data_IF_076376593355
#
_entry.id   IF_076376593355
#
_cell.length_a   1.000
_cell.length_b   1.000
_cell.length_c   1.000
_cell.angle_alpha   90.00
_cell.angle_beta   90.00
_cell.angle_gamma   90.00
#
_symmetry.space_group_name_H-M   'P 1'
#
loop_
_entity.id
_entity.type
_entity.pdbx_description
1 polymer ?
#
# COMPACT_ATOMS: atom_id res chain seq x y z
N UNK A 1 -6.51 -5.67 15.91
CA UNK A 1 -7.46 -4.78 14.89
C UNK A 1 -6.65 -5.73 14.14
N UNK A 2 -7.34 -5.73 12.65
CA UNK A 2 -6.97 -6.47 11.59
C UNK A 2 -6.00 -5.42 10.76
N UNK A 3 -6.61 -4.24 10.98
CA UNK A 3 -5.69 -3.09 10.35
C UNK A 3 -4.26 -2.96 11.03
N UNK A 4 -4.36 -3.33 12.20
CA UNK A 4 -2.44 -2.84 12.62
C UNK A 4 -1.82 -4.08 12.43
N UNK A 5 -2.43 -5.40 12.13
CA UNK A 5 -1.85 -6.02 12.16
C UNK A 5 -1.72 -6.09 10.65
N UNK A 6 -1.95 -5.62 9.43
CA UNK A 6 -2.04 -5.18 8.08
C UNK A 6 -0.96 -4.62 7.79
N UNK A 7 -0.88 -3.16 8.62
CA UNK A 7 0.52 -1.73 8.90
C UNK A 7 1.39 -2.73 9.53
N UNK A 8 1.37 -3.83 10.13
CA UNK A 8 3.13 -4.16 10.80
C UNK A 8 3.37 -5.06 10.17
N UNK A 9 2.14 -6.48 9.10
CA UNK A 9 3.12 -6.80 7.88
C UNK A 9 3.86 -5.87 6.80
N UNK A 10 3.11 -5.32 6.49
CA UNK A 10 3.58 -3.87 5.45
C UNK A 10 4.73 -3.37 6.19
N UNK A 11 5.04 -2.77 7.34
CA UNK A 11 5.97 -2.26 7.54
C UNK A 11 7.09 -3.69 7.37
N UNK A 12 7.07 -4.78 7.86
CA UNK A 12 7.88 -5.46 8.01
C UNK A 12 8.62 -5.78 6.58
N UNK A 13 7.57 -5.82 5.43
CA UNK A 13 8.33 -6.10 4.31
C UNK A 13 8.68 -5.13 3.63
N UNK A 14 8.41 -4.37 3.80
CA UNK A 14 9.27 -2.87 3.07
C UNK A 14 10.45 -2.49 3.95
N UNK A 15 10.75 -2.34 5.33
CA UNK A 15 11.89 -2.27 6.20
C UNK A 15 12.68 -3.26 5.46
N UNK A 16 12.75 -4.47 5.07
CA UNK A 16 13.72 -5.67 4.43
C UNK A 16 14.00 -5.10 2.93
N UNK A 17 13.48 -3.98 2.25
CA UNK A 17 13.30 -4.08 0.63
C UNK A 17 14.30 -3.09 1.18
N UNK A 18 14.90 -2.98 -0.10
CA UNK A 18 16.26 -1.51 -0.62
C UNK A 18 15.22 -0.31 -1.41
N UNK A 19 15.01 0.30 0.11
CA UNK A 19 13.78 1.44 -0.18
C UNK A 19 14.98 2.87 0.14
N UNK A 20 16.09 2.91 0.56
CA UNK A 20 17.17 3.82 0.75
C UNK A 20 17.50 4.65 -0.88
N UNK A 21 17.25 4.19 -1.80
CA UNK A 21 17.77 4.24 -3.17
C UNK A 21 16.37 5.12 -3.49
N UNK A 22 15.43 5.29 -2.88
CA UNK A 22 13.88 5.51 -3.20
C UNK A 22 14.43 7.48 -3.30
N UNK A 23 14.69 8.12 -4.08
CA UNK A 23 14.61 9.54 -3.80
C UNK A 23 13.31 10.30 -3.85
N UNK A 24 12.82 11.29 -3.30
CA UNK A 24 11.62 11.99 -3.23
C UNK A 24 10.66 11.13 -2.20
N UNK A 25 9.49 11.67 -2.56
CA UNK A 25 8.39 11.24 -1.61
C UNK A 25 7.18 10.13 -2.69
N UNK A 26 7.04 8.94 -1.89
CA UNK A 26 6.12 7.95 -2.41
C UNK A 26 5.64 8.16 -1.33
N UNK A 27 4.20 8.29 -1.31
CA UNK A 27 2.71 8.26 -0.66
C UNK A 27 1.39 7.62 -1.22
N UNK A 28 1.18 6.57 -0.42
CA UNK A 28 0.04 6.05 -1.30
C UNK A 28 -1.32 5.74 0.47
N UNK A 29 -1.97 6.29 -0.03
CA UNK A 29 -3.09 6.27 0.96
C UNK A 29 -4.11 5.06 1.00
N UNK A 30 -4.52 3.79 1.78
CA UNK A 30 -5.25 2.59 1.35
C UNK A 30 -6.46 2.84 2.48
N UNK A 31 -7.01 2.87 1.45
CA UNK A 31 -8.86 2.63 2.09
C UNK A 31 -9.19 1.71 1.93
N UNK A 32 -9.54 0.91 3.10
CA UNK A 32 -10.17 -0.45 3.33
C UNK A 32 -11.92 -0.39 2.85
N UNK A 33 -12.44 -2.02 2.37
CA UNK A 33 -13.87 -1.27 2.25
C UNK A 33 -14.35 -2.97 2.63
N UNK A 34 -15.85 -3.03 2.49
CA UNK A 34 -15.98 -4.00 3.01
C UNK A 34 -16.39 -4.39 4.46
N UNK A 35 -16.08 -5.38 4.55
CA UNK A 35 -16.09 -6.14 6.02
C UNK A 35 -15.44 -5.08 7.17
N UNK A 36 -14.37 -5.26 7.09
CA UNK A 36 -13.61 -4.58 7.69
C UNK A 36 -13.69 -3.16 6.68
N UNK A 37 -13.38 -2.14 7.66
CA UNK A 37 -13.17 -0.60 7.40
C UNK A 37 -11.85 0.26 7.57
N UNK A 38 -11.37 1.18 7.49
CA UNK A 38 -10.21 1.59 7.81
C UNK A 38 -9.62 2.45 6.46
N UNK A 39 -8.29 3.27 7.12
CA UNK A 39 -7.74 4.27 6.49
C UNK A 39 -6.29 4.08 6.41
N UNK A 40 -5.06 3.56 5.98
CA UNK A 40 -3.05 4.14 6.77
C UNK A 40 -2.98 4.62 5.16
N UNK A 41 -1.65 4.46 5.33
CA UNK A 41 -1.02 4.96 4.29
C UNK A 41 0.44 4.66 4.83
N UNK A 42 0.86 4.30 3.46
CA UNK A 42 2.36 4.11 3.22
C UNK A 42 3.17 5.45 2.69
N UNK A 43 4.55 5.88 3.26
CA UNK A 43 4.82 6.64 2.90
C UNK A 43 6.60 6.39 3.29
N UNK A 44 7.20 7.12 1.56
CA UNK A 44 8.54 6.51 1.71
C UNK A 44 8.95 8.26 1.43
N UNK A 45 9.79 8.73 2.17
CA UNK A 45 10.72 10.07 2.24
C UNK A 45 11.72 9.93 1.77
N UNK A 46 12.48 10.54 1.23
CA UNK A 46 13.93 10.41 0.84
C UNK A 46 14.66 9.23 1.73
N UNK A 47 14.13 7.85 1.85
CA UNK A 47 14.55 6.50 1.98
C UNK A 47 13.89 6.15 3.95
N UNK A 48 13.05 6.80 4.15
CA UNK A 48 12.79 6.80 5.12
C UNK A 48 11.17 6.56 5.37
N UNK A 49 10.80 5.16 5.90
CA UNK A 49 9.54 4.53 5.99
C UNK A 49 8.51 4.75 7.14
N UNK A 50 7.44 5.24 6.73
CA UNK A 50 6.37 5.29 7.65
C UNK A 50 5.24 4.42 7.07
N UNK A 51 4.51 3.85 8.08
CA UNK A 51 2.96 3.02 7.93
C UNK A 51 2.26 3.24 8.86
N UNK A 52 1.19 4.45 8.98
CA UNK A 52 0.59 5.17 9.91
C UNK A 52 -0.89 4.60 9.59
N UNK A 53 -1.61 4.72 10.21
CA UNK A 53 -3.25 4.40 10.67
C UNK A 53 -3.77 6.10 10.20
N UNK A 54 -3.62 6.91 8.89
CA UNK A 54 -4.11 7.99 9.11
C UNK A 54 -4.34 7.92 7.77
N UNK A 55 -4.94 8.93 6.88
CA UNK A 55 -5.14 9.51 6.24
C UNK A 55 -3.93 10.28 5.58
N UNK A 56 -4.01 10.89 4.24
CA UNK A 56 -2.68 11.23 3.82
C UNK A 56 -3.14 12.03 2.99
N UNK A 57 -3.27 13.63 3.36
CA UNK A 57 -3.66 14.83 2.47
C UNK A 57 -3.27 14.80 0.94
N UNK A 58 -1.67 15.14 1.02
CA UNK A 58 -1.07 15.16 -0.15
C UNK A 58 -0.68 13.92 -1.18
N UNK A 59 -1.64 12.56 -0.57
CA UNK A 59 -0.87 11.80 -0.85
C UNK A 59 -0.59 11.53 -2.84
N UNK A 60 0.02 10.88 -3.13
CA UNK A 60 0.37 10.08 -4.80
C UNK A 60 -0.71 9.75 -5.07
N UNK A 61 -1.42 8.85 -4.65
CA UNK A 61 -2.38 7.76 -5.23
C UNK A 61 -3.15 7.47 -3.94
N UNK A 62 -4.17 6.54 -4.38
CA UNK A 62 -5.43 6.04 -3.44
C UNK A 62 -4.99 4.61 -3.96
N UNK A 63 -5.80 3.42 -2.91
CA UNK A 63 -6.03 2.39 -3.23
C UNK A 63 -6.88 2.00 -2.37
N UNK A 64 -8.48 1.49 -2.90
CA UNK A 64 -9.36 1.19 -2.19
C UNK A 64 -9.97 -0.28 -2.61
N UNK A 65 -9.79 -1.44 -1.51
CA UNK A 65 -10.15 -2.70 -2.00
C UNK A 65 -10.03 -3.02 0.23
N UNK A 66 -10.30 -4.70 -0.27
CA UNK A 66 -10.71 -5.36 0.64
C UNK A 66 -9.73 -5.59 1.30
N UNK A 67 -9.57 -5.80 3.14
CA UNK A 67 -8.21 -6.36 3.44
C UNK A 67 -7.72 -7.67 3.10
N UNK A 68 -8.89 -8.53 2.88
CA UNK A 68 -8.72 -9.92 2.16
C UNK A 68 -7.91 -9.87 0.61
N UNK A 69 -7.95 -8.55 -0.15
CA UNK A 69 -7.51 -8.23 -1.54
C UNK A 69 -6.29 -8.26 -0.96
N UNK A 70 -6.22 -6.90 -0.07
CA UNK A 70 -4.80 -6.32 -0.25
C UNK A 70 -3.96 -7.28 0.70
N UNK A 71 -4.47 -8.11 1.38
CA UNK A 71 -3.82 -9.41 2.70
C UNK A 71 -3.06 -10.51 1.20
N UNK A 72 -3.93 -10.93 -0.13
CA UNK A 72 -3.54 -11.72 -0.94
C UNK A 72 -2.51 -10.56 -1.98
N UNK A 73 -2.41 -9.78 -1.87
CA UNK A 73 -1.33 -9.30 -2.85
C UNK A 73 -0.04 -9.10 -2.25
N UNK A 74 -0.06 -8.72 -0.52
CA UNK A 74 0.93 -8.24 0.32
C UNK A 74 1.66 -9.82 0.27
N UNK A 75 1.05 -11.09 -0.01
CA UNK A 75 1.52 -11.92 0.53
C UNK A 75 1.71 -13.17 -1.27
N UNK A 76 1.51 -12.18 -2.17
CA UNK A 76 2.53 -12.53 -3.62
C UNK A 76 1.11 -13.75 -4.12
N UNK A 77 0.15 -13.63 -3.59
CA UNK A 77 -1.05 -14.59 -4.07
C UNK A 77 -2.17 -13.64 -5.45
N UNK A 78 -1.86 -12.69 -5.36
CA UNK A 78 -2.92 -11.92 -5.97
C UNK A 78 -2.07 -10.85 -6.93
N UNK A 79 -1.75 -10.57 -7.73
CA UNK A 79 -0.54 -9.49 -8.96
C UNK A 79 -1.59 -8.32 -8.52
N UNK A 80 -1.11 -7.13 -8.42
CA UNK A 80 -1.49 -5.84 -8.20
C UNK A 80 -2.45 -5.35 -9.99
N UNK A 81 -1.83 -5.70 -10.70
CA UNK A 81 -2.36 -5.26 -12.18
C UNK A 81 -3.52 -5.92 -12.40
N UNK A 82 -3.28 -7.61 -12.03
CA UNK A 82 -4.64 -8.13 -12.52
C UNK A 82 -5.89 -7.83 -11.42
N UNK A 83 -5.50 -7.85 -10.04
CA UNK A 83 -6.36 -7.02 -9.10
C UNK A 83 -7.16 -5.67 -9.66
N UNK A 84 -6.47 -5.16 -10.22
CA UNK A 84 -6.94 -3.67 -10.77
C UNK A 84 -7.96 -4.31 -12.13
N UNK A 85 -7.81 -4.92 -12.89
CA UNK A 85 -7.96 -5.27 -14.06
C UNK A 85 -9.33 -5.79 -13.92
N UNK A 86 -9.43 -6.54 -12.47
CA UNK A 86 -10.52 -7.16 -12.22
C UNK A 86 -11.57 -6.87 -11.67
N UNK A 87 -11.51 -5.45 -10.97
CA UNK A 87 -12.14 -4.38 -10.33
C UNK A 87 -12.13 -4.68 -9.13
N UNK A 88 -10.61 -5.64 -8.23
CA UNK A 88 -10.79 -6.15 -6.56
C UNK A 88 -10.35 -5.22 -5.91
N UNK A 89 -9.37 -4.00 -6.39
CA UNK A 89 -8.86 -2.65 -5.70
C UNK A 89 -9.51 -1.71 -6.69
N UNK A 90 -9.27 -0.77 -6.52
CA UNK A 90 -9.45 1.06 -7.27
C UNK A 90 -8.35 1.44 -6.96
N UNK A 91 -7.39 1.98 -7.72
CA UNK A 91 -6.43 2.88 -8.05
C UNK A 91 -7.13 4.16 -8.45
N UNK A 92 -6.69 5.22 -7.47
CA UNK A 92 -6.45 6.79 -8.24
C UNK A 92 -5.30 7.62 -8.00
N UNK A 93 -5.09 8.30 -8.84
CA UNK A 93 -3.28 9.24 -8.98
C UNK A 93 -2.83 8.54 -9.30
N UNK A 94 -1.66 8.47 -9.32
CA UNK A 94 -0.23 8.07 -9.57
C UNK A 94 0.18 6.70 -9.38
N UNK A 95 -0.31 5.85 -10.58
CA UNK A 95 -0.28 4.38 -10.86
C UNK A 95 0.96 4.03 -10.61
N UNK A 96 1.96 4.99 -10.98
CA UNK A 96 3.67 4.41 -10.93
C UNK A 96 3.66 4.07 -9.70
N UNK A 97 3.42 5.04 -9.12
CA UNK A 97 4.02 4.87 -7.22
C UNK A 97 3.43 4.13 -6.61
N UNK A 98 2.12 3.23 -7.25
CA UNK A 98 1.44 2.40 -6.37
C UNK A 98 2.46 1.11 -6.87
N UNK A 99 2.81 0.79 -8.49
CA UNK A 99 3.32 -0.03 -8.52
C UNK A 99 4.61 -0.22 -8.26
N UNK A 100 5.08 0.95 -7.93
CA UNK A 100 6.90 1.21 -7.30
C UNK A 100 7.08 0.24 -6.08
N UNK A 101 5.75 0.55 -5.32
CA UNK A 101 5.73 0.28 -3.77
C UNK A 101 5.61 -1.78 -3.57
N UNK A 102 4.65 -2.06 -4.89
CA UNK A 102 4.45 -3.37 -5.31
C UNK A 102 5.99 -4.02 -5.47
N UNK A 103 6.40 -3.52 -6.08
CA UNK A 103 7.94 -3.75 -6.61
C UNK A 103 8.63 -4.20 -5.30
N UNK A 104 8.54 -3.41 -4.27
CA UNK A 104 9.40 -3.10 -2.91
C UNK A 104 8.70 -4.38 -2.23
N UNK A 105 7.64 -4.59 -2.30
CA UNK A 105 6.81 -5.66 -1.50
C UNK A 105 6.95 -7.17 -1.87
N UNK A 106 7.66 -7.25 -2.96
CA UNK A 106 7.70 -8.41 -3.68
C UNK A 106 8.87 -9.57 -2.76
#
# INVERSE_FOLDING_TARGET
>A
MPVDQLIGKIYNKLSKADIAGTQGKVAVQFNLTGKVTGVFYIEILNGVLSVMPYEYIDRDASVSGTLTNLEKILNGKLIPQVAIAEGKIKVEGNVDKVMLLAELMK
#
